data_IF_026714581736
#
_entry.id   IF_026714581736
#
_cell.length_a   1.000
_cell.length_b   1.000
_cell.length_c   1.000
_cell.angle_alpha   90.00
_cell.angle_beta   90.00
_cell.angle_gamma   90.00
#
_symmetry.space_group_name_H-M   'P 1'
#
loop_
_entity.id
_entity.type
_entity.pdbx_description
1 polymer ?
#
# COMPACT_ATOMS: atom_id res chain seq x y z
N UNK A 1 -5.61 -31.15 -7.12
CA UNK A 1 -5.77 -30.32 -5.51
C UNK A 1 -7.11 -30.86 -5.39
N UNK A 2 -7.60 -31.28 -3.74
CA UNK A 2 -8.55 -32.12 -3.33
C UNK A 2 -10.08 -31.49 -3.29
N UNK A 3 -9.27 -30.25 -3.43
CA UNK A 3 -10.97 -29.20 -3.71
C UNK A 3 -11.46 -29.64 -5.07
N UNK A 4 -10.97 -29.98 -6.07
CA UNK A 4 -12.02 -30.06 -7.00
C UNK A 4 -11.92 -31.56 -7.13
N UNK A 5 -11.38 -31.96 -6.60
CA UNK A 5 -11.71 -33.66 -6.47
C UNK A 5 -13.34 -33.56 -6.01
N UNK A 6 -13.39 -32.72 -4.62
CA UNK A 6 -14.40 -32.65 -3.80
C UNK A 6 -15.38 -32.31 -4.47
N UNK A 7 -15.65 -30.96 -5.35
CA UNK A 7 -16.11 -30.32 -6.62
C UNK A 7 -16.72 -31.07 -7.54
N UNK A 8 -16.27 -32.25 -8.05
CA UNK A 8 -16.59 -33.65 -8.85
C UNK A 8 -17.35 -34.30 -7.90
N UNK A 9 -17.18 -34.53 -6.85
CA UNK A 9 -18.10 -35.70 -6.31
C UNK A 9 -19.55 -35.05 -5.66
N UNK A 10 -19.47 -33.80 -5.37
CA UNK A 10 -20.42 -33.27 -4.72
C UNK A 10 -21.65 -33.71 -5.66
N UNK A 11 -22.87 -33.59 -5.19
CA UNK A 11 -24.37 -33.57 -6.08
C UNK A 11 -24.27 -32.52 -7.29
N UNK A 12 -24.86 -32.88 -8.36
CA UNK A 12 -25.18 -31.63 -9.30
C UNK A 12 -26.42 -30.94 -9.07
N UNK A 13 -26.73 -29.28 -8.71
CA UNK A 13 -27.75 -28.96 -8.14
C UNK A 13 -29.06 -29.06 -9.23
N UNK A 14 -30.25 -29.47 -8.75
CA UNK A 14 -31.34 -29.81 -9.74
C UNK A 14 -31.08 -28.53 -10.76
N UNK A 15 -31.43 -29.58 -12.16
CA UNK A 15 -31.66 -28.57 -13.36
C UNK A 15 -32.02 -27.25 -13.38
N UNK A 16 -33.48 -27.26 -12.42
CA UNK A 16 -34.58 -26.52 -12.84
C UNK A 16 -34.17 -24.93 -11.97
N UNK A 17 -33.13 -25.40 -10.90
CA UNK A 17 -32.84 -23.79 -10.15
C UNK A 17 -32.00 -23.22 -10.83
N UNK A 18 -31.01 -24.06 -11.26
CA UNK A 18 -29.74 -23.51 -12.40
C UNK A 18 -29.36 -24.06 -13.61
N UNK A 19 -29.65 -23.56 -14.49
CA UNK A 19 -29.79 -24.57 -15.55
C UNK A 19 -28.03 -23.76 -16.19
N UNK A 20 -27.56 -23.00 -15.96
CA UNK A 20 -25.69 -22.78 -16.24
C UNK A 20 -24.97 -23.72 -15.50
N UNK A 21 -25.52 -24.02 -14.15
CA UNK A 21 -24.99 -24.73 -13.21
C UNK A 21 -24.86 -26.09 -13.21
N UNK A 22 -25.53 -26.73 -13.92
CA UNK A 22 -26.40 -28.28 -13.94
C UNK A 22 -25.23 -29.17 -13.69
N UNK A 23 -23.79 -28.43 -14.40
CA UNK A 23 -22.64 -29.38 -14.78
C UNK A 23 -22.03 -29.63 -13.44
N UNK A 24 -21.24 -28.52 -12.88
CA UNK A 24 -20.93 -28.31 -11.44
C UNK A 24 -21.21 -27.49 -10.46
N UNK A 25 -21.05 -27.69 -9.34
CA UNK A 25 -21.60 -26.43 -8.03
C UNK A 25 -20.22 -26.45 -7.21
N UNK A 26 -20.32 -25.50 -6.27
CA UNK A 26 -18.62 -25.19 -5.53
C UNK A 26 -19.90 -26.50 -4.53
N UNK A 27 -18.59 -26.87 -3.48
CA UNK A 27 -18.71 -27.30 -2.15
C UNK A 27 -19.33 -26.35 -1.11
N UNK A 28 -20.08 -26.77 0.05
CA UNK A 28 -21.05 -26.11 0.44
C UNK A 28 -19.23 -25.86 1.70
N UNK A 29 -19.56 -24.96 2.54
CA UNK A 29 -18.50 -24.89 3.85
C UNK A 29 -18.28 -25.95 4.82
N UNK A 30 -19.54 -26.69 5.43
CA UNK A 30 -19.89 -27.88 6.11
C UNK A 30 -19.22 -29.00 5.24
N UNK A 31 -19.42 -29.60 3.92
CA UNK A 31 -18.96 -30.55 2.88
C UNK A 31 -17.23 -29.90 2.75
N UNK A 32 -17.03 -28.63 2.56
CA UNK A 32 -15.35 -28.85 2.81
C UNK A 32 -14.62 -28.90 3.90
N UNK A 33 -15.11 -28.79 5.27
CA UNK A 33 -15.27 -28.40 6.41
C UNK A 33 -14.66 -30.44 6.96
N UNK A 34 -15.74 -31.10 6.11
CA UNK A 34 -15.31 -32.87 6.70
C UNK A 34 -14.56 -32.99 5.62
N UNK A 35 -14.31 -32.63 4.07
CA UNK A 35 -13.56 -33.11 3.31
C UNK A 35 -11.89 -32.44 3.98
N UNK A 36 -11.44 -31.51 4.36
CA UNK A 36 -10.41 -31.18 4.75
C UNK A 36 -10.14 -31.48 6.01
N UNK A 37 -10.93 -31.89 6.93
CA UNK A 37 -10.23 -33.04 8.09
C UNK A 37 -9.41 -33.90 7.78
N UNK A 38 -9.11 -34.65 6.33
CA UNK A 38 -8.39 -35.74 6.01
C UNK A 38 -7.26 -34.92 5.35
N UNK A 39 -7.48 -33.89 4.75
CA UNK A 39 -6.21 -33.20 4.81
C UNK A 39 -5.21 -32.68 5.98
N UNK A 40 -5.75 -32.25 6.64
CA UNK A 40 -4.91 -31.79 7.74
C UNK A 40 -4.06 -32.86 8.52
N UNK A 41 -4.68 -33.99 8.15
CA UNK A 41 -4.01 -35.00 8.96
C UNK A 41 -2.98 -35.76 7.87
N UNK A 42 -3.19 -35.44 6.82
CA UNK A 42 -1.86 -35.59 5.75
C UNK A 42 -0.21 -35.21 6.72
N UNK A 43 0.71 -36.42 6.72
CA UNK A 43 2.04 -35.90 7.08
C UNK A 43 2.61 -34.91 5.83
N UNK A 44 2.47 -34.77 4.39
CA UNK A 44 2.81 -33.45 3.87
C UNK A 44 2.41 -32.11 4.49
N UNK A 45 1.17 -31.88 5.14
CA UNK A 45 0.75 -30.93 5.63
C UNK A 45 0.78 -30.99 7.40
N UNK A 46 0.47 -31.97 7.82
CA UNK A 46 0.95 -31.84 9.28
C UNK A 46 2.72 -31.73 9.74
N UNK A 47 3.41 -31.71 9.08
CA UNK A 47 5.23 -31.61 9.06
C UNK A 47 4.98 -30.68 8.37
N UNK A 48 4.19 -29.11 8.42
CA UNK A 48 4.66 -27.95 8.64
C UNK A 48 3.75 -27.03 7.06
N UNK A 49 2.89 -25.98 8.18
CA UNK A 49 3.50 -24.27 7.33
C UNK A 49 4.64 -23.98 7.67
N UNK A 50 5.78 -24.52 7.48
CA UNK A 50 7.15 -24.55 7.90
C UNK A 50 8.52 -24.99 7.46
N UNK A 51 8.07 -26.27 6.93
CA UNK A 51 9.19 -27.08 6.38
C UNK A 51 8.58 -27.84 4.81
N UNK A 52 8.86 -27.10 3.56
CA UNK A 52 9.81 -27.03 2.35
C UNK A 52 10.51 -28.15 2.55
N UNK A 53 10.87 -29.54 2.71
CA UNK A 53 12.13 -30.02 2.38
C UNK A 53 12.80 -29.25 1.24
N UNK A 54 13.65 -27.84 1.84
CA UNK A 54 14.48 -27.15 1.29
C UNK A 54 15.97 -28.26 1.20
N UNK A 55 15.80 -28.24 -0.11
CA UNK A 55 17.20 -28.89 -0.80
C UNK A 55 18.18 -28.50 0.53
N UNK A 56 18.83 -29.33 0.79
CA UNK A 56 20.24 -29.00 1.95
C UNK A 56 20.86 -27.63 1.69
N UNK A 57 20.65 -26.98 0.39
CA UNK A 57 21.65 -26.17 -0.41
C UNK A 57 21.20 -24.81 -0.16
N UNK A 58 19.78 -24.90 -0.18
CA UNK A 58 19.35 -23.26 -0.22
C UNK A 58 19.59 -22.69 1.23
N UNK A 59 20.12 -21.76 0.94
CA UNK A 59 20.45 -20.37 2.61
C UNK A 59 19.67 -19.27 2.11
N UNK A 60 18.99 -18.61 3.38
CA UNK A 60 18.17 -17.35 3.55
C UNK A 60 19.30 -16.71 2.88
N UNK A 61 18.86 -15.22 2.34
CA UNK A 61 19.50 -14.24 2.03
C UNK A 61 18.76 -12.80 3.15
N UNK A 62 19.03 -11.68 3.49
CA UNK A 62 18.33 -10.58 4.16
C UNK A 62 17.17 -10.23 3.23
N UNK A 63 17.16 -10.57 1.92
CA UNK A 63 15.95 -10.29 0.93
C UNK A 63 14.53 -11.16 0.55
N UNK A 64 15.36 -12.60 0.59
CA UNK A 64 14.50 -13.74 0.49
C UNK A 64 15.18 -14.44 1.94
N UNK A 65 14.35 -13.90 3.27
CA UNK A 65 14.18 -15.14 4.12
C UNK A 65 13.69 -16.65 4.10
N UNK A 66 13.02 -16.51 3.61
CA UNK A 66 12.40 -18.03 2.96
C UNK A 66 12.20 -18.22 1.55
N UNK A 67 12.02 -19.75 1.43
CA UNK A 67 12.44 -20.48 -0.12
C UNK A 67 10.95 -20.16 -0.99
N UNK A 68 11.23 -19.41 -2.16
CA UNK A 68 10.32 -19.33 -3.01
C UNK A 68 10.27 -20.70 -4.17
N UNK A 69 9.07 -21.00 -4.35
CA UNK A 69 9.13 -22.04 -5.54
C UNK A 69 8.96 -20.99 -6.94
N UNK A 70 9.79 -22.09 -7.79
CA UNK A 70 9.59 -21.06 -9.45
C UNK A 70 8.09 -20.40 -9.76
N UNK A 71 6.37 -21.07 -9.41
CA UNK A 71 5.44 -20.68 -9.61
C UNK A 71 4.99 -18.96 -8.64
N UNK A 72 6.02 -19.30 -7.28
CA UNK A 72 5.70 -17.74 -6.35
C UNK A 72 6.88 -16.36 -7.33
N UNK A 73 8.21 -17.17 -7.94
CA UNK A 73 8.73 -16.49 -8.42
C UNK A 73 8.03 -16.22 -9.69
N UNK A 74 7.68 -16.80 -10.65
CA UNK A 74 7.25 -16.50 -11.48
C UNK A 74 5.98 -15.57 -11.53
N UNK A 75 5.33 -15.52 -10.00
CA UNK A 75 4.20 -14.88 -9.64
C UNK A 75 4.58 -13.17 -9.84
N UNK A 76 5.75 -13.47 -8.80
CA UNK A 76 6.08 -11.42 -8.35
C UNK A 76 6.55 -11.32 -9.69
N UNK A 77 7.43 -11.43 -10.71
CA UNK A 77 7.90 -11.15 -11.41
C UNK A 77 6.65 -10.94 -12.89
N UNK A 78 5.51 -11.09 -12.46
CA UNK A 78 4.66 -10.94 -13.59
C UNK A 78 3.87 -9.58 -12.79
N UNK A 79 3.61 -9.08 -11.68
CA UNK A 79 3.32 -8.02 -11.35
C UNK A 79 3.72 -7.16 -11.48
N UNK A 80 2.41 -5.92 -11.55
CA UNK A 80 3.14 -4.71 -12.07
C UNK A 80 4.06 -3.96 -10.97
N UNK A 81 4.93 -3.07 -11.59
CA UNK A 81 5.53 -2.14 -11.04
C UNK A 81 5.06 -0.96 -10.68
N UNK A 82 4.49 -0.59 -9.30
CA UNK A 82 3.47 0.93 -9.18
C UNK A 82 4.41 1.51 -8.83
N UNK A 83 5.70 1.79 -8.47
CA UNK A 83 6.68 2.76 -8.37
C UNK A 83 7.27 2.56 -7.20
N UNK A 84 8.09 3.10 -6.31
CA UNK A 84 9.58 2.97 -5.70
C UNK A 84 9.12 3.83 -4.65
N UNK A 85 9.16 3.25 -3.38
CA UNK A 85 9.73 3.69 -2.04
C UNK A 85 11.09 4.04 -1.96
N UNK A 86 11.25 5.13 -1.54
CA UNK A 86 12.57 6.05 -0.67
C UNK A 86 12.73 5.51 0.65
N UNK A 87 13.98 5.90 0.84
CA UNK A 87 13.96 5.14 2.47
C UNK A 87 13.83 6.34 3.19
N UNK A 88 12.94 6.31 4.44
CA UNK A 88 12.24 6.65 5.06
C UNK A 88 13.16 7.82 6.33
N UNK A 89 12.79 8.76 5.87
CA UNK A 89 13.45 9.97 7.11
C UNK A 89 12.65 10.00 8.32
N UNK A 90 13.21 9.90 9.75
CA UNK A 90 12.94 9.89 10.87
C UNK A 90 13.50 11.43 11.37
N UNK A 91 12.77 12.18 11.75
CA UNK A 91 12.88 13.67 12.15
C UNK A 91 12.46 13.97 13.59
N UNK A 92 13.30 13.82 14.39
CA UNK A 92 13.55 13.87 16.27
C UNK A 92 12.86 15.38 15.89
N UNK A 93 11.51 15.51 16.97
CA UNK A 93 11.23 16.30 17.82
C UNK A 93 11.75 16.39 18.87
N UNK A 94 12.82 16.01 19.48
CA UNK A 94 13.39 16.28 20.37
C UNK A 94 14.71 17.33 20.49
N UNK A 95 15.40 17.12 21.48
CA UNK A 95 16.84 17.75 21.90
C UNK A 95 17.50 16.98 22.44
N UNK A 96 18.97 17.12 22.21
CA UNK A 96 20.11 16.23 22.71
C UNK A 96 19.87 15.41 23.90
N UNK A 97 18.75 15.52 24.70
CA UNK A 97 18.77 15.44 26.19
C UNK A 97 17.21 14.45 26.47
N UNK A 98 16.63 14.31 25.55
CA UNK A 98 15.53 13.43 25.04
C UNK A 98 14.24 14.62 25.06
N UNK A 99 13.94 15.73 25.60
CA UNK A 99 12.98 16.26 25.70
C UNK A 99 12.81 16.65 24.71
N UNK A 100 11.16 16.98 24.28
CA UNK A 100 10.44 17.80 23.51
C UNK A 100 11.14 19.24 22.88
N UNK A 101 11.35 19.49 21.89
CA UNK A 101 11.30 20.73 21.25
C UNK A 101 10.31 21.54 21.20
N UNK A 102 10.04 22.73 22.10
CA UNK A 102 8.87 23.31 22.58
C UNK A 102 8.50 24.48 21.89
N UNK A 103 9.70 25.71 21.20
CA UNK A 103 10.07 26.37 20.48
C UNK A 103 8.98 25.96 18.91
N UNK A 104 8.27 26.58 18.14
CA UNK A 104 7.82 26.27 16.99
C UNK A 104 8.78 27.19 15.96
N UNK A 105 9.80 27.56 16.24
CA UNK A 105 10.78 27.88 15.14
C UNK A 105 11.86 26.86 15.06
N UNK A 106 12.14 25.90 15.88
CA UNK A 106 13.27 24.80 16.08
C UNK A 106 12.90 23.61 15.67
N UNK A 107 11.09 23.37 15.61
CA UNK A 107 10.34 22.30 15.35
C UNK A 107 10.50 22.55 13.82
N UNK A 108 9.43 23.91 13.53
CA UNK A 108 9.70 24.61 11.81
C UNK A 108 11.26 23.86 11.34
N UNK A 109 12.61 24.30 11.91
CA UNK A 109 13.73 24.19 11.07
C UNK A 109 14.20 22.29 11.16
N UNK A 110 13.61 21.66 12.38
CA UNK A 110 13.74 20.20 12.20
C UNK A 110 13.09 19.47 11.24
N UNK A 111 11.62 20.24 10.76
CA UNK A 111 10.68 19.61 9.68
C UNK A 111 11.45 19.70 8.36
N UNK A 112 12.02 21.37 8.19
CA UNK A 112 12.60 21.39 7.24
C UNK A 112 13.63 20.97 6.39
N UNK A 113 14.73 20.39 7.88
CA UNK A 113 16.11 19.51 7.37
C UNK A 113 15.92 18.56 7.41
N UNK A 114 14.89 17.60 7.97
CA UNK A 114 14.21 16.30 7.25
C UNK A 114 13.64 16.69 6.29
N UNK A 115 13.02 17.25 5.39
CA UNK A 115 12.85 17.48 4.27
C UNK A 115 13.60 17.59 3.40
N UNK A 116 14.77 18.43 3.61
CA UNK A 116 15.85 18.37 2.78
C UNK A 116 16.68 16.85 2.29
N UNK A 117 17.02 16.37 3.72
CA UNK A 117 17.48 14.99 3.56
C UNK A 117 16.55 14.37 3.01
N UNK A 118 15.12 14.34 2.96
CA UNK A 118 14.27 13.00 1.99
C UNK A 118 14.48 13.26 0.67
N UNK A 119 14.28 14.87 0.12
CA UNK A 119 14.88 14.97 -1.09
C UNK A 119 16.45 14.70 -1.59
N UNK A 120 17.35 14.64 -0.99
CA UNK A 120 18.34 13.83 -1.18
C UNK A 120 18.16 11.90 -1.92
N UNK A 121 17.11 12.07 -1.77
CA UNK A 121 17.14 10.16 -1.76
C UNK A 121 16.57 10.23 -3.73
N UNK A 122 15.90 11.19 -3.99
CA UNK A 122 15.23 11.34 -5.17
C UNK A 122 16.75 11.71 -6.03
N UNK A 123 17.02 11.64 -7.52
CA UNK A 123 17.73 11.94 -8.35
C UNK A 123 17.37 13.62 -8.59
N UNK A 124 18.50 14.27 -8.72
CA UNK A 124 18.96 15.51 -9.17
C UNK A 124 18.03 16.56 -9.71
N UNK A 125 18.25 15.81 -11.03
CA UNK A 125 17.29 16.38 -11.97
C UNK A 125 15.42 16.39 -11.69
N UNK A 126 14.68 15.77 -10.69
CA UNK A 126 13.56 15.62 -10.05
C UNK A 126 13.42 16.41 -9.18
N UNK A 127 14.40 17.03 -8.21
CA UNK A 127 14.17 18.07 -6.68
C UNK A 127 13.65 18.79 -7.37
N UNK A 128 14.00 19.59 -8.48
CA UNK A 128 12.88 21.11 -9.07
C UNK A 128 11.31 20.31 -8.85
N UNK A 129 10.97 19.54 -8.95
CA UNK A 129 9.39 19.28 -9.34
C UNK A 129 9.03 17.79 -8.24
N UNK A 130 10.01 18.66 -7.25
CA UNK A 130 9.25 17.80 -5.60
C UNK A 130 8.90 18.39 -4.78
N UNK A 131 7.23 18.05 -4.19
CA UNK A 131 6.97 16.58 -4.14
C UNK A 131 5.85 17.27 -5.37
N UNK A 132 5.21 16.91 -6.23
CA UNK A 132 4.11 16.77 -7.18
C UNK A 132 3.01 16.50 -6.26
N UNK A 133 2.77 15.70 -5.22
CA UNK A 133 1.34 15.68 -3.92
C UNK A 133 2.27 15.13 -2.49
N UNK A 134 1.53 15.72 -1.54
CA UNK A 134 1.61 15.65 -0.27
C UNK A 134 0.92 14.91 0.23
N UNK A 135 1.00 13.74 1.80
CA UNK A 135 -0.19 13.25 2.14
C UNK A 135 0.57 13.43 3.51
N UNK A 136 -0.56 14.37 4.46
CA UNK A 136 -0.03 14.23 5.64
C UNK A 136 -1.55 14.02 6.48
N UNK A 137 -0.95 13.53 7.93
CA UNK A 137 -1.45 12.85 8.69
C UNK A 137 -1.23 13.60 10.29
N UNK A 138 -1.85 14.42 10.79
CA UNK A 138 -1.49 15.04 12.09
C UNK A 138 -2.15 14.68 13.54
N UNK A 139 -3.29 13.62 12.93
CA UNK A 139 -4.30 13.16 14.19
C UNK A 139 -5.16 14.77 15.08
N UNK A 140 -5.58 15.44 13.80
CA UNK A 140 -6.32 16.63 13.84
C UNK A 140 -5.53 17.36 14.85
N UNK A 141 -4.04 17.31 15.23
CA UNK A 141 -3.33 18.13 15.85
C UNK A 141 -3.00 19.57 14.84
N UNK A 142 -3.72 20.75 15.46
CA UNK A 142 -3.43 21.73 14.50
C UNK A 142 -2.03 22.54 14.55
N UNK A 143 -1.56 22.43 15.87
CA UNK A 143 0.12 22.97 15.78
C UNK A 143 1.20 22.08 14.74
N UNK A 144 0.45 21.11 14.59
CA UNK A 144 1.58 20.43 13.81
C UNK A 144 1.16 20.36 12.15
N UNK A 145 0.27 20.84 11.96
CA UNK A 145 -0.75 20.92 10.81
C UNK A 145 0.03 22.51 10.51
N UNK A 146 0.01 23.47 11.08
CA UNK A 146 0.50 24.87 11.04
C UNK A 146 2.03 25.16 10.72
N UNK A 147 2.77 23.89 11.81
CA UNK A 147 3.90 24.12 10.89
C UNK A 147 4.58 23.20 9.52
N UNK A 148 3.53 22.25 9.45
CA UNK A 148 3.87 21.70 7.93
C UNK A 148 3.46 22.38 6.81
N UNK A 149 2.16 23.18 7.41
CA UNK A 149 1.72 24.53 6.24
C UNK A 149 3.11 25.37 5.90
N UNK A 150 3.81 25.52 6.84
CA UNK A 150 5.27 26.70 7.33
C UNK A 150 5.98 25.57 5.89
N UNK A 151 6.22 24.34 6.38
CA UNK A 151 7.17 23.80 5.09
C UNK A 151 7.14 23.87 3.92
N UNK A 152 5.26 23.56 3.48
CA UNK A 152 4.62 23.81 2.03
C UNK A 152 5.22 25.25 1.86
N UNK A 153 4.97 26.30 2.84
CA UNK A 153 5.70 27.76 1.93
C UNK A 153 7.06 27.85 1.54
N UNK A 154 7.75 26.96 2.27
CA UNK A 154 9.02 27.23 2.53
C UNK A 154 9.58 26.11 0.97
N UNK A 155 9.14 25.17 0.62
CA UNK A 155 9.29 24.42 -0.45
C UNK A 155 8.88 25.29 -1.63
N UNK A 156 7.90 26.06 -1.66
CA UNK A 156 7.21 27.17 -2.56
C UNK A 156 8.34 28.28 -2.98
N UNK A 157 9.03 28.63 -1.69
CA UNK A 157 9.85 29.76 -2.09
C UNK A 157 10.82 29.46 -2.20
N UNK A 158 11.03 28.19 -1.74
CA UNK A 158 12.45 27.66 -2.45
C UNK A 158 12.39 27.23 -4.48
N UNK A 159 11.22 27.78 -4.78
CA UNK A 159 10.87 26.92 -6.25
C UNK A 159 10.09 25.78 -6.72
N UNK A 160 9.85 25.08 -5.42
CA UNK A 160 8.73 23.94 -5.34
C UNK A 160 7.38 24.53 -6.36
N UNK A 161 6.89 23.42 -6.16
CA UNK A 161 5.43 24.01 -6.50
C UNK A 161 4.37 24.62 -5.29
N UNK A 162 3.53 25.06 -5.97
CA UNK A 162 2.18 25.55 -4.75
C UNK A 162 1.26 24.55 -4.33
N UNK A 163 1.13 24.44 -3.01
CA UNK A 163 -0.19 23.15 -2.88
C UNK A 163 -1.50 24.24 -2.14
N UNK A 164 -2.52 23.51 -2.88
CA UNK A 164 -3.62 23.82 -2.87
C UNK A 164 -4.44 22.90 -2.38
N UNK A 165 -4.96 22.98 -1.18
CA UNK A 165 -5.74 22.13 0.10
C UNK A 165 -6.78 21.68 -0.07
N UNK A 166 -7.70 22.49 -0.99
CA UNK A 166 -8.88 21.83 -2.18
C UNK A 166 -8.63 21.08 -3.48
N UNK A 167 -7.36 21.52 -3.62
CA UNK A 167 -6.95 20.30 -4.83
C UNK A 167 -6.44 18.88 -4.05
N UNK A 168 -7.40 17.87 -4.26
CA UNK A 168 -6.92 16.38 -4.05
C UNK A 168 -5.91 16.33 -4.43
N UNK A 169 -5.67 15.83 -5.53
CA UNK A 169 -4.65 15.40 -6.18
C UNK A 169 -2.83 16.10 -6.14
N UNK A 170 -2.95 17.03 -5.09
CA UNK A 170 -2.01 17.99 -4.56
C UNK A 170 -1.66 17.71 -3.27
N UNK A 171 -2.66 17.93 -2.76
CA UNK A 171 -2.90 18.30 -1.11
C UNK A 171 -3.52 16.76 -0.57
N UNK A 172 -3.46 16.35 0.37
CA UNK A 172 -4.21 15.08 1.26
C UNK A 172 -4.14 15.02 2.97
N UNK A 173 -4.77 15.79 3.77
CA UNK A 173 -5.04 15.27 4.76
C UNK A 173 -5.61 13.60 5.32
N UNK A 174 -4.90 13.08 5.97
CA UNK A 174 -5.37 11.84 5.50
C UNK A 174 -6.63 11.69 7.08
N UNK A 175 -6.00 12.29 8.30
CA UNK A 175 -7.47 12.36 8.98
C UNK A 175 -8.78 12.86 8.31
N UNK A 176 -8.36 13.85 7.81
CA UNK A 176 -9.65 14.42 7.19
C UNK A 176 -10.61 13.87 6.15
N UNK A 177 -9.48 12.55 4.88
CA UNK A 177 -9.96 11.73 4.57
C UNK A 177 -10.93 10.40 5.19
N UNK A 178 -9.70 10.06 5.60
CA UNK A 178 -9.66 8.77 6.27
C UNK A 178 -10.32 8.39 7.46
N UNK A 179 -10.64 9.51 8.21
CA UNK A 179 -10.40 9.67 10.16
C UNK A 179 -8.98 9.13 10.88
N UNK A 180 -8.83 8.69 11.51
CA UNK A 180 -8.10 8.70 12.49
C UNK A 180 -7.96 6.99 12.40
N UNK A 181 -6.90 6.50 11.20
CA UNK A 181 -6.74 5.29 11.12
C UNK A 181 -5.49 4.98 11.66
N UNK A 182 -4.99 5.56 13.36
CA UNK A 182 -4.21 4.82 14.03
C UNK A 182 -3.11 4.48 13.42
N UNK A 183 -2.11 3.62 14.03
CA UNK A 183 -0.94 3.23 13.42
C UNK A 183 -0.73 2.24 12.08
N UNK A 184 -1.82 2.56 11.57
CA UNK A 184 -2.31 1.74 10.29
C UNK A 184 -2.33 3.73 9.08
N UNK A 185 -1.74 4.68 9.89
CA UNK A 185 -2.21 6.09 8.93
C UNK A 185 -0.72 6.21 8.27
N UNK A 186 0.33 5.92 8.12
CA UNK A 186 1.63 6.12 7.51
C UNK A 186 1.50 4.69 6.46
N UNK A 187 1.07 3.81 6.64
CA UNK A 187 0.61 2.80 5.88
C UNK A 187 -0.05 3.41 4.54
N UNK A 188 -1.35 3.72 4.94
CA UNK A 188 -2.59 4.33 4.59
C UNK A 188 -1.79 5.77 3.56
N UNK A 189 -0.99 6.62 3.71
CA UNK A 189 -0.45 7.43 3.42
C UNK A 189 0.82 7.09 1.98
N UNK A 190 1.32 6.01 2.60
CA UNK A 190 2.46 5.39 1.06
C UNK A 190 0.93 4.94 0.63
N UNK A 191 0.41 3.93 0.60
CA UNK A 191 -0.86 3.83 -0.17
C UNK A 191 -1.49 4.61 -1.33
N UNK A 192 -1.70 5.90 -0.63
CA UNK A 192 -2.04 6.24 -1.73
C UNK A 192 -1.35 7.37 -2.54
N UNK A 193 -0.03 7.79 -1.76
CA UNK A 193 1.52 8.08 -2.59
C UNK A 193 1.47 7.02 -3.54
N UNK A 194 1.50 6.25 -3.80
CA UNK A 194 2.08 4.92 -4.81
C UNK A 194 0.68 4.72 -5.79
N UNK A 195 -0.60 4.91 -5.24
CA UNK A 195 -1.67 5.48 -6.24
C UNK A 195 -1.83 6.58 -7.03
N UNK A 196 -1.39 7.45 -6.60
CA UNK A 196 -1.11 8.69 -7.01
C UNK A 196 -0.30 9.01 -8.40
N UNK A 197 1.02 8.42 -7.48
CA UNK A 197 2.34 8.56 -8.51
C UNK A 197 2.05 7.40 -9.83
N UNK A 198 1.50 6.77 -9.07
CA UNK A 198 1.15 5.74 -10.65
C UNK A 198 -0.06 6.06 -11.67
N UNK A 199 -0.99 6.68 -11.06
CA UNK A 199 -1.98 7.43 -12.11
C UNK A 199 -1.44 8.56 -12.66
N UNK A 200 -0.93 9.02 -12.13
CA UNK A 200 -0.86 11.04 -11.95
C UNK A 200 0.97 11.27 -12.74
N UNK A 201 1.63 10.26 -12.75
CA UNK A 201 3.08 10.32 -12.67
C UNK A 201 3.51 11.14 -11.38
N UNK A 202 4.52 11.93 -11.37
CA UNK A 202 5.15 12.88 -10.44
C UNK A 202 5.26 12.08 -9.06
N UNK A 203 6.02 12.82 -8.11
CA UNK A 203 6.88 11.97 -6.82
C UNK A 203 5.41 12.53 -5.94
N UNK A 204 4.95 11.71 -5.23
CA UNK A 204 4.33 11.74 -3.96
C UNK A 204 5.33 11.92 -2.55
N UNK A 205 5.21 12.36 -1.67
CA UNK A 205 5.83 13.06 -0.34
C UNK A 205 4.64 12.44 0.95
N UNK A 206 4.71 11.48 1.53
CA UNK A 206 3.92 11.31 2.81
C UNK A 206 4.76 11.29 4.26
N UNK A 207 3.74 11.85 5.10
CA UNK A 207 3.96 13.32 5.90
C UNK A 207 3.19 12.33 7.35
N UNK A 208 4.16 11.45 8.05
CA UNK A 208 3.20 11.32 9.29
C UNK A 208 3.61 12.51 10.61
N UNK A 209 2.70 13.03 11.30
CA UNK A 209 3.16 14.25 12.04
C UNK A 209 2.61 13.69 13.52
N UNK A 210 1.83 12.28 13.27
CA UNK A 210 1.14 11.93 14.45
C UNK A 210 2.00 11.67 15.95
N UNK A 211 2.87 11.50 16.26
CA UNK A 211 3.91 11.66 16.87
C UNK A 211 4.66 13.44 17.17
N UNK A 212 4.22 13.89 18.31
CA UNK A 212 4.67 15.10 18.70
C UNK A 212 6.50 15.04 18.93
N UNK A 213 6.87 13.89 19.31
CA UNK A 213 8.38 14.19 19.17
C UNK A 213 9.10 13.67 17.63
N UNK A 214 8.55 13.07 17.13
CA UNK A 214 9.07 12.80 15.57
C UNK A 214 8.04 12.63 14.67
N UNK A 215 8.82 13.22 12.90
CA UNK A 215 7.99 13.33 12.20
C UNK A 215 8.83 12.23 11.25
N UNK A 216 7.44 11.78 10.59
CA UNK A 216 8.14 10.25 9.56
C UNK A 216 8.06 11.12 8.13
N UNK A 217 9.06 11.01 7.38
CA UNK A 217 8.73 11.08 5.81
C UNK A 217 9.10 10.26 4.95
N UNK A 218 8.53 9.61 3.84
CA UNK A 218 8.83 8.99 2.80
C UNK A 218 8.66 9.57 1.20
N UNK A 219 9.32 9.65 0.38
CA UNK A 219 8.66 9.91 -1.27
C UNK A 219 8.19 8.42 -1.59
N UNK A 220 7.45 8.53 -2.47
CA UNK A 220 7.00 7.39 -3.62
C UNK A 220 7.16 7.87 -4.80
N UNK A 221 8.26 7.81 -5.84
CA UNK A 221 8.58 7.71 -7.33
C UNK A 221 7.46 7.09 -8.51
N UNK A 222 6.89 7.65 -9.13
CA UNK A 222 6.24 6.48 -10.36
C UNK A 222 7.28 5.57 -10.88
N UNK A 223 6.55 4.46 -11.31
CA UNK A 223 7.51 3.56 -12.22
C UNK A 223 7.43 4.93 -13.49
N UNK A 224 8.98 4.04 -14.74
CA UNK A 224 9.00 5.15 -15.64
C UNK A 224 7.61 5.15 -16.58
N UNK A 225 7.11 6.28 -17.13
CA UNK A 225 5.70 6.53 -17.89
C UNK A 225 5.67 5.30 -19.25
N UNK A 226 6.17 4.95 -19.31
CA UNK A 226 6.68 3.86 -20.48
C UNK A 226 5.86 2.29 -20.02
N UNK A 227 6.26 2.05 -18.73
CA UNK A 227 5.81 1.19 -18.19
C UNK A 227 4.41 1.45 -16.96
N UNK A 228 4.31 2.56 -16.81
CA UNK A 228 3.12 3.23 -16.31
C UNK A 228 1.84 2.83 -17.49
N UNK A 229 2.30 3.06 -18.18
CA UNK A 229 1.06 3.41 -19.29
C UNK A 229 0.79 1.89 -20.07
N UNK A 230 2.23 0.85 -20.36
CA UNK A 230 2.22 -0.30 -20.77
C UNK A 230 1.67 -1.36 -20.05
N UNK A 231 2.04 -1.56 -18.82
CA UNK A 231 1.40 -2.68 -17.69
C UNK A 231 0.26 -2.91 -17.98
N UNK A 232 -0.45 -4.07 -17.60
CA UNK A 232 -1.52 -4.46 -16.84
C UNK A 232 -1.48 -5.62 -15.58
N UNK A 233 -3.01 -5.70 -15.09
CA UNK A 233 -3.06 -6.42 -14.22
C UNK A 233 -2.54 -7.95 -15.01
N UNK A 234 -1.91 -8.56 -13.76
CA UNK A 234 -2.25 -10.40 -14.41
C UNK A 234 -3.23 -10.95 -14.69
N UNK A 235 -4.22 -10.61 -14.72
CA UNK A 235 -5.49 -10.98 -14.78
C UNK A 235 -6.04 -10.20 -16.08
N UNK A 236 -5.85 -9.57 -16.05
CA UNK A 236 -6.09 -8.65 -17.18
C UNK A 236 -6.45 -7.37 -16.90
N UNK A 237 -6.38 -6.02 -17.98
CA UNK A 237 -7.00 -4.66 -17.90
C UNK A 237 -6.33 -3.58 -16.55
N UNK A 238 -6.70 -2.26 -15.89
CA UNK A 238 -6.44 -1.74 -15.26
C UNK A 238 -5.14 -2.55 -13.98
N UNK A 239 -4.30 -1.77 -13.67
CA UNK A 239 -4.00 -2.58 -12.72
C UNK A 239 -4.71 -2.50 -10.75
N UNK A 240 -5.22 -1.34 -10.98
CA UNK A 240 -5.95 -1.21 -9.96
C UNK A 240 -7.74 -1.71 -9.83
N UNK A 241 -8.45 -2.18 -11.03
CA UNK A 241 -9.08 -2.67 -11.37
C UNK A 241 -9.36 -4.20 -10.28
N UNK A 242 -10.67 -3.26 -9.37
CA UNK A 242 -11.67 -4.33 -8.63
C UNK A 242 -11.83 -5.37 -9.95
N UNK A 243 -12.06 -6.61 -9.50
CA UNK A 243 -12.40 -8.02 -10.26
C UNK A 243 -13.40 -8.68 -9.62
N UNK A 244 -14.07 -8.54 -8.41
CA UNK A 244 -15.36 -8.91 -8.13
C UNK A 244 -16.57 -8.25 -8.85
N UNK A 245 -17.65 -8.89 -9.38
CA UNK A 245 -18.40 -8.12 -9.35
C UNK A 245 -19.21 -7.68 -8.35
N UNK A 246 -19.87 -6.90 -8.27
CA UNK A 246 -20.44 -6.37 -6.96
C UNK A 246 -21.53 -8.15 -6.89
N UNK A 247 -21.87 -8.55 -5.25
CA UNK A 247 -22.68 -9.38 -5.51
C UNK A 247 -24.41 -8.95 -5.82
N UNK A 248 -24.56 -7.55 -5.11
CA UNK A 248 -25.77 -6.38 -5.56
C UNK A 248 -25.89 -5.97 -6.82
N UNK A 249 -26.54 -6.08 -7.14
CA UNK A 249 -27.34 -4.96 -8.75
C UNK A 249 -26.69 -3.53 -8.32
N UNK A 250 -25.93 -2.81 -8.66
CA UNK A 250 -25.31 -1.39 -8.30
C UNK A 250 -26.68 -0.54 -8.38
N UNK A 251 -27.78 -0.85 -9.57
CA UNK A 251 -28.50 0.31 -9.88
C UNK A 251 -29.96 -0.15 -8.70
N UNK A 252 -29.63 -0.86 -7.48
CA UNK A 252 -30.00 -0.99 -6.35
C UNK A 252 -30.18 0.39 -5.57
N UNK A 253 -28.77 1.11 -5.55
CA UNK A 253 -28.64 2.27 -5.62
C UNK A 253 -28.82 3.09 -6.01
N UNK A 254 -28.96 3.79 -6.90
CA UNK A 254 -29.63 4.88 -7.80
C UNK A 254 -31.35 5.57 -7.73
N UNK A 255 -32.02 4.53 -6.81
CA UNK A 255 -33.49 5.02 -6.52
C UNK A 255 -33.11 5.91 -5.10
N UNK A 256 -32.78 6.35 -4.84
CA UNK A 256 -32.48 7.61 -3.68
C UNK A 256 -32.44 8.73 -3.60
#
# INVERSE_FOLDING_TARGET
MMYYQLKRTVPYPPRERWPEQHLERYPTVAEWEAASASFAKRSDIRDGWGTYKLTSKWKPTPWFPVPWSHEQLAAFDRLPTLGYLHRPVFVKMINDRGEPLTRRADREAALQKGWQQAALAVPKEARNTLPSRVIVGADNNTDQLVMFHSLLRQITAEGGPEFDPNKHLQFIDTDRRLNNTGAATFFMQIAIGVLGSYREGGISAAFNLRDPNEASIILVSPAPDDKRTSQRHPAGGDVFRHKVEPLDDPRVYEQK
#
